data_IF_221801646116
#
_entry.id   IF_221801646116
#
_cell.length_a   1.000
_cell.length_b   1.000
_cell.length_c   1.000
_cell.angle_alpha   90.00
_cell.angle_beta   90.00
_cell.angle_gamma   90.00
#
_symmetry.space_group_name_H-M   'P 1'
#
loop_
_entity.id
_entity.type
_entity.pdbx_description
1 polymer ?
#
# COMPACT_ATOMS: atom_id res chain seq x y z
N UNK A 1 7.21 16.32 -2.23
CA UNK A 1 5.79 16.40 -1.91
C UNK A 1 5.59 16.60 -0.74
N UNK A 2 4.66 17.10 0.14
CA UNK A 2 4.57 16.43 1.51
C UNK A 2 3.77 15.68 1.44
N UNK A 3 3.85 14.72 2.17
CA UNK A 3 3.12 13.53 2.55
C UNK A 3 3.16 12.41 3.89
N UNK A 4 2.44 11.40 3.73
CA UNK A 4 2.78 10.33 5.01
C UNK A 4 2.98 9.09 4.08
N UNK A 5 4.07 8.35 4.18
CA UNK A 5 4.52 6.85 3.91
C UNK A 5 3.66 5.66 3.83
N UNK A 6 3.64 4.44 3.02
CA UNK A 6 2.80 3.62 3.60
C UNK A 6 3.43 2.85 4.71
N UNK A 7 4.78 2.79 5.01
CA UNK A 7 4.99 2.66 6.38
C UNK A 7 4.45 3.17 7.60
N UNK A 8 4.44 4.35 7.87
CA UNK A 8 3.68 5.49 8.45
C UNK A 8 2.43 5.28 9.01
N UNK A 9 1.66 5.08 7.58
CA UNK A 9 -0.14 4.17 7.57
C UNK A 9 -0.16 3.46 8.02
N UNK A 10 0.60 2.14 7.77
CA UNK A 10 0.52 0.37 8.02
C UNK A 10 0.69 1.15 10.15
N UNK A 11 1.83 1.30 10.38
CA UNK A 11 2.12 1.63 11.71
C UNK A 11 0.86 1.97 12.72
N UNK A 12 -0.27 2.95 12.14
CA UNK A 12 -1.46 2.57 12.76
C UNK A 12 -2.54 2.20 12.84
N UNK A 13 -2.34 1.58 11.38
CA UNK A 13 -3.85 0.52 11.37
C UNK A 13 -3.73 -0.96 11.16
N UNK A 14 -4.23 -1.54 11.62
CA UNK A 14 -4.09 -3.18 11.42
C UNK A 14 -4.02 -3.70 10.64
N UNK A 15 -5.28 -3.67 9.54
CA UNK A 15 -4.81 -3.37 7.94
C UNK A 15 -5.38 -2.43 6.86
N UNK A 16 -5.68 -2.59 6.14
CA UNK A 16 -5.73 -1.68 5.47
C UNK A 16 -7.10 -2.72 4.18
N UNK A 17 -8.53 -1.87 4.37
CA UNK A 17 -9.53 -2.45 3.06
C UNK A 17 -9.47 -2.90 2.09
N UNK A 18 -10.23 -3.72 1.73
CA UNK A 18 -10.23 -3.71 0.28
C UNK A 18 -10.01 -2.75 -0.59
N UNK A 19 -11.43 -1.88 -0.38
CA UNK A 19 -11.63 -0.93 -1.02
C UNK A 19 -10.01 0.35 -1.03
N UNK A 20 -9.76 0.57 0.10
CA UNK A 20 -9.04 1.26 0.43
C UNK A 20 -7.96 0.78 -0.31
N UNK A 21 -7.45 -0.20 -0.21
CA UNK A 21 -6.21 -0.89 -1.17
C UNK A 21 -6.26 -0.87 -2.77
N UNK A 22 -7.55 -0.62 -3.14
CA UNK A 22 -7.55 -0.48 -4.33
C UNK A 22 -7.49 1.03 -5.10
N UNK A 23 -7.91 2.35 -3.78
CA UNK A 23 -7.73 3.48 -4.42
C UNK A 23 -6.26 3.46 -3.82
N UNK A 24 -5.37 2.82 -3.01
CA UNK A 24 -3.93 2.72 -2.80
C UNK A 24 -3.26 2.56 -3.62
N UNK A 25 -3.40 1.37 -4.15
CA UNK A 25 -2.52 0.61 -5.16
C UNK A 25 -2.97 0.76 -6.91
N UNK A 26 -4.02 0.75 -6.96
CA UNK A 26 -4.45 1.18 -8.64
C UNK A 26 -3.92 2.12 -9.35
N UNK A 27 -3.79 3.21 -8.86
CA UNK A 27 -3.30 4.61 -8.92
C UNK A 27 -1.59 4.14 -9.34
N UNK A 28 -1.08 3.49 -7.97
CA UNK A 28 0.65 3.03 -8.04
C UNK A 28 0.74 2.15 -9.43
N UNK A 29 -0.19 0.94 -9.10
CA UNK A 29 0.19 0.32 -10.45
C UNK A 29 -0.26 0.96 -12.01
N UNK A 30 -0.87 1.92 -12.14
CA UNK A 30 -0.88 2.51 -13.51
C UNK A 30 0.18 3.43 -13.64
N UNK A 31 1.12 3.89 -12.41
CA UNK A 31 1.91 4.88 -12.42
C UNK A 31 3.08 3.66 -13.04
N UNK A 32 3.48 2.58 -12.30
CA UNK A 32 4.31 1.62 -12.95
C UNK A 32 4.35 1.57 -14.45
N UNK A 33 2.88 0.96 -15.00
CA UNK A 33 2.47 0.93 -16.11
C UNK A 33 3.07 1.71 -17.37
N UNK A 34 3.22 3.01 -16.90
CA UNK A 34 3.39 4.52 -17.43
C UNK A 34 4.80 4.05 -17.52
N UNK A 35 5.62 4.00 -16.44
CA UNK A 35 7.19 4.06 -16.42
C UNK A 35 7.84 3.00 -17.28
N UNK A 36 7.03 1.55 -17.44
CA UNK A 36 7.38 0.21 -18.15
C UNK A 36 7.27 0.60 -19.28
N UNK A 37 6.22 0.97 -20.10
CA UNK A 37 5.73 1.73 -21.12
C UNK A 37 6.81 2.95 -22.08
N UNK A 38 7.66 3.74 -21.11
CA UNK A 38 8.66 4.66 -21.28
C UNK A 38 10.33 4.21 -21.04
N UNK A 39 10.45 2.38 -20.61
CA UNK A 39 11.50 1.60 -20.85
C UNK A 39 11.86 1.97 -19.21
N UNK A 40 11.36 2.60 -18.28
CA UNK A 40 11.98 2.70 -17.41
C UNK A 40 11.47 1.77 -15.94
N UNK A 41 11.73 1.85 -14.73
CA UNK A 41 11.26 0.76 -13.90
C UNK A 41 11.71 1.60 -12.70
N UNK A 42 10.76 1.71 -11.80
CA UNK A 42 10.85 1.88 -10.14
C UNK A 42 12.55 1.60 -9.88
N UNK A 43 12.51 -0.21 -9.63
CA UNK A 43 13.75 -0.45 -9.01
C UNK A 43 13.67 -0.54 -7.40
N UNK A 44 12.63 0.09 -6.49
CA UNK A 44 12.65 0.39 -5.05
C UNK A 44 11.05 0.90 -4.78
N UNK A 45 10.21 -0.26 -4.76
CA UNK A 45 9.28 0.23 -4.51
C UNK A 45 8.83 -0.62 -3.36
N UNK A 46 8.55 0.21 -2.29
CA UNK A 46 8.51 -0.21 -0.72
C UNK A 46 7.67 0.65 -0.33
N UNK A 47 7.31 -0.44 1.23
CA UNK A 47 6.45 1.02 2.17
C UNK A 47 7.07 2.46 2.52
N UNK A 48 8.43 2.73 2.48
CA UNK A 48 8.56 4.12 2.64
C UNK A 48 8.89 4.61 0.97
N UNK A 49 8.45 3.75 0.44
CA UNK A 49 8.73 4.64 -1.39
C UNK A 49 7.28 4.84 -1.69
N UNK A 50 6.01 4.12 -1.44
CA UNK A 50 4.84 4.81 -1.41
C UNK A 50 4.52 6.03 -0.16
N UNK A 51 3.82 6.74 -1.15
CA UNK A 51 3.60 7.95 -0.37
C UNK A 51 2.12 8.51 -0.47
N UNK A 52 0.93 8.64 0.70
CA UNK A 52 0.16 9.01 0.11
C UNK A 52 0.45 10.74 0.70
N UNK A 53 -0.31 11.48 -0.56
CA UNK A 53 -0.30 13.36 0.19
C UNK A 53 -1.61 13.44 0.85
N UNK A 54 -1.50 14.80 1.13
CA UNK A 54 -2.27 14.63 2.12
C UNK A 54 -4.24 15.04 1.57
N UNK A 55 -4.24 15.25 -0.08
CA UNK A 55 -5.92 14.94 -1.04
C UNK A 55 -5.90 13.71 -0.94
N UNK A 56 -5.05 12.44 -0.41
CA UNK A 56 -5.30 11.08 -0.71
C UNK A 56 -4.97 10.79 -1.97
N UNK A 57 -3.98 11.35 -2.68
CA UNK A 57 -3.53 10.83 -3.92
C UNK A 57 -2.09 9.95 -3.43
N UNK A 58 -2.14 8.89 -3.74
CA UNK A 58 -1.30 7.86 -3.84
C UNK A 58 0.09 8.13 -4.73
N UNK A 59 1.58 8.02 -4.53
CA UNK A 59 2.59 7.92 -5.42
C UNK A 59 3.71 7.67 -4.90
N UNK A 60 4.38 6.73 -5.99
CA UNK A 60 5.73 6.12 -5.66
C UNK A 60 6.91 7.54 -5.64
N UNK A 61 7.58 7.87 -4.41
CA UNK A 61 9.00 8.86 -4.03
C UNK A 61 9.91 8.36 -4.33
N UNK A 62 10.96 9.10 -4.75
CA UNK A 62 12.01 8.51 -5.31
C UNK A 62 12.07 8.28 -6.90
N UNK A 63 13.73 7.97 -7.28
CA UNK A 63 13.59 8.14 -9.44
C UNK A 63 13.56 6.73 -9.66
N UNK A 64 13.47 6.74 -10.88
CA UNK A 64 13.71 5.57 -11.34
C UNK A 64 15.10 4.68 -11.33
N UNK A 65 14.95 3.46 -10.71
CA UNK A 65 16.54 2.72 -10.43
C UNK A 65 16.58 1.95 -11.70
N UNK A 66 17.90 2.32 -12.77
CA UNK A 66 18.60 1.69 -13.94
C UNK A 66 18.93 -0.01 -13.43
N UNK A 67 18.35 -0.53 -13.60
CA UNK A 67 18.42 -2.19 -14.18
C UNK A 67 17.57 -3.05 -14.03
N UNK A 68 16.80 -2.67 -12.58
CA UNK A 68 15.54 -3.67 -12.75
C UNK A 68 14.43 -3.99 -13.22
N UNK A 69 14.15 -5.08 -13.91
CA UNK A 69 13.02 -5.55 -15.05
C UNK A 69 11.68 -5.18 -14.55
N UNK A 70 10.88 -5.00 -14.76
CA UNK A 70 9.77 -4.27 -15.00
C UNK A 70 8.76 -5.76 -13.84
N UNK A 71 8.60 -6.88 -14.13
CA UNK A 71 8.23 -7.40 -13.36
C UNK A 71 8.58 -7.43 -12.09
N UNK A 72 9.78 -6.87 -11.29
CA UNK A 72 10.49 -6.47 -10.26
C UNK A 72 9.28 -5.95 -9.32
N UNK A 73 8.98 -4.69 -9.90
CA UNK A 73 8.35 -3.76 -9.41
C UNK A 73 6.82 -4.30 -9.08
N UNK A 74 6.82 -5.16 -10.12
CA UNK A 74 5.10 -5.85 -9.82
C UNK A 74 5.01 -6.55 -8.87
N UNK A 75 6.07 -7.15 -8.32
CA UNK A 75 6.48 -7.96 -7.43
C UNK A 75 6.00 -7.88 -6.02
N UNK A 76 7.26 -6.19 -6.08
CA UNK A 76 7.16 -5.48 -5.10
C UNK A 76 5.27 -5.28 -4.04
N UNK A 77 5.15 -4.57 -5.44
CA UNK A 77 3.66 -3.90 -5.74
C UNK A 77 2.77 -5.17 -4.71
N UNK A 78 2.63 -6.24 -5.23
CA UNK A 78 1.95 -7.03 -4.80
C UNK A 78 2.24 -7.76 -3.35
N UNK A 79 3.52 -7.55 -3.27
CA UNK A 79 3.96 -7.70 -1.61
C UNK A 79 3.63 -7.10 -0.75
N UNK A 80 3.57 -5.43 -0.72
CA UNK A 80 3.02 -4.66 0.12
C UNK A 80 1.58 -4.66 -0.14
N UNK A 81 0.94 -4.75 -1.31
CA UNK A 81 -0.79 -5.10 -0.96
C UNK A 81 -0.80 -6.31 -0.31
N UNK A 82 -0.15 -7.56 -0.02
CA UNK A 82 -0.63 -8.65 0.89
C UNK A 82 0.21 -8.31 2.31
N UNK A 83 0.80 -7.57 2.67
CA UNK A 83 1.29 -6.85 3.97
C UNK A 83 0.22 -5.91 4.12
N UNK A 84 -0.53 -5.15 3.45
CA UNK A 84 -1.35 -3.85 3.74
C UNK A 84 -2.07 -4.80 4.18
N UNK A 85 -2.86 -5.88 3.50
CA UNK A 85 -4.62 -6.75 3.56
C UNK A 85 -4.13 -7.35 5.04
N UNK A 86 -3.25 -8.53 4.96
CA UNK A 86 -3.23 -9.31 5.38
C UNK A 86 -2.57 -9.31 7.17
N UNK A 87 -1.83 -8.12 7.13
CA UNK A 87 -0.53 -8.51 7.77
C UNK A 87 0.99 -8.69 8.06
N UNK A 88 1.58 -8.62 8.93
CA UNK A 88 2.81 -9.70 8.74
C UNK A 88 2.66 -10.64 8.70
N UNK A 89 2.84 -11.81 7.68
CA UNK A 89 2.57 -12.99 7.39
C UNK A 89 3.55 -13.39 6.61
N UNK A 90 4.23 -15.20 6.67
CA UNK A 90 5.25 -15.99 6.10
C UNK A 90 4.41 -16.34 4.45
N UNK A 91 5.48 -16.36 3.84
CA UNK A 91 5.28 -16.59 2.23
C UNK A 91 4.28 -17.54 2.12
N UNK A 92 4.03 -18.48 3.03
CA UNK A 92 3.53 -19.61 2.30
C UNK A 92 1.75 -19.53 3.36
N UNK A 93 1.65 -18.78 4.08
CA UNK A 93 0.57 -18.77 4.71
C UNK A 93 -0.64 -17.91 4.24
N UNK A 94 -0.06 -16.60 3.46
CA UNK A 94 -0.63 -15.41 3.48
C UNK A 94 -2.51 -15.51 2.89
N UNK A 95 -1.88 -16.73 1.59
CA UNK A 95 -3.15 -16.74 1.22
C UNK A 95 -5.04 -17.32 1.82
N UNK A 96 -4.12 -18.63 2.93
CA UNK A 96 -5.31 -18.94 3.53
C UNK A 96 -6.01 -17.85 4.39
N UNK A 97 -4.67 -17.22 4.73
CA UNK A 97 -5.22 -15.74 5.93
C UNK A 97 -5.97 -14.55 4.80
N UNK A 98 -5.57 -14.68 3.82
CA UNK A 98 -6.46 -13.74 3.28
C UNK A 98 -7.84 -13.93 2.97
N UNK A 99 -8.22 -15.36 2.33
CA UNK A 99 -9.70 -15.71 2.43
C UNK A 99 -10.47 -15.51 4.01
N UNK A 100 -9.59 -16.19 4.86
CA UNK A 100 -10.49 -15.68 5.96
C UNK A 100 -10.45 -14.27 6.79
N UNK A 101 -10.13 -13.39 6.48
CA UNK A 101 -10.09 -12.12 6.35
C UNK A 101 -11.32 -11.23 5.08
N UNK A 102 -11.78 -12.48 4.38
CA UNK A 102 -12.33 -12.34 3.19
C UNK A 102 -12.07 -11.26 2.00
N UNK A 103 -10.81 -11.41 1.69
CA UNK A 103 -10.45 -11.16 0.66
C UNK A 103 -10.76 -11.73 -0.67
N UNK A 104 -10.95 -11.41 -1.75
CA UNK A 104 -11.93 -12.04 -2.13
C UNK A 104 -11.19 -12.72 -3.66
N UNK A 105 -11.83 -13.62 -3.93
CA UNK A 105 -10.73 -14.65 -4.36
C UNK A 105 -9.86 -14.50 -5.83
N UNK A 106 -10.76 -13.59 -6.47
CA UNK A 106 -9.87 -12.88 -7.57
C UNK A 106 -8.61 -12.13 -7.63
N UNK A 107 -8.32 -11.45 -6.27
CA UNK A 107 -7.89 -10.84 -5.66
C UNK A 107 -6.65 -11.13 -5.10
N UNK A 108 -6.94 -12.59 -4.84
CA UNK A 108 -5.90 -13.81 -4.11
C UNK A 108 -5.15 -14.11 -5.07
N UNK A 109 -6.11 -14.80 -6.70
CA UNK A 109 -5.18 -15.44 -7.58
C UNK A 109 -4.26 -14.53 -8.10
N UNK A 110 -4.63 -12.59 -8.39
CA UNK A 110 -4.21 -12.24 -9.22
C UNK A 110 -2.63 -11.96 -8.13
N UNK A 111 -2.60 -11.45 -7.13
CA UNK A 111 -1.67 -11.40 -5.82
C UNK A 111 -0.40 -12.55 -5.90
N UNK A 112 -1.10 -13.84 -6.14
CA UNK A 112 -0.51 -15.44 -6.24
C UNK A 112 0.74 -14.81 -7.95
N UNK A 113 -0.29 -14.87 -8.78
CA UNK A 113 0.55 -15.10 -9.89
C UNK A 113 1.63 -13.77 -9.98
N UNK A 114 1.16 -12.70 -9.20
CA UNK A 114 1.97 -11.29 -9.19
C UNK A 114 3.47 -11.77 -8.38
N UNK A 115 3.48 -12.61 -7.34
CA UNK A 115 4.35 -13.18 -6.50
C UNK A 115 4.89 -14.30 -6.69
N UNK A 116 4.78 -14.83 -8.49
CA UNK A 116 5.46 -15.88 -8.77
C UNK A 116 6.60 -15.69 -8.64
N UNK A 117 7.86 -16.74 -8.27
CA UNK A 117 8.88 -16.75 -8.51
C UNK A 117 9.83 -16.32 -9.73
N UNK A 118 9.05 -17.21 -10.69
CA UNK A 118 9.43 -16.58 -12.43
C UNK A 118 8.24 -15.65 -13.16
N UNK A 119 9.62 -14.65 -13.35
CA UNK A 119 9.38 -13.06 -13.88
C UNK A 119 8.32 -12.99 -14.98
N UNK A 120 8.36 -13.85 -16.10
CA UNK A 120 7.70 -14.43 -17.10
C UNK A 120 6.14 -14.40 -16.67
N UNK A 121 5.61 -15.20 -15.45
CA UNK A 121 4.35 -16.00 -15.18
C UNK A 121 3.68 -14.28 -14.67
N UNK A 122 4.50 -13.61 -13.98
CA UNK A 122 3.62 -12.30 -13.18
C UNK A 122 2.92 -11.17 -14.46
N UNK A 123 1.66 -11.17 -13.88
CA UNK A 123 1.43 -9.74 -14.83
C UNK A 123 1.81 -8.69 -14.83
N UNK A 124 1.57 -8.27 -15.79
CA UNK A 124 1.93 -6.63 -16.11
C UNK A 124 1.26 -5.80 -14.99
N UNK A 125 1.95 -4.37 -14.71
CA UNK A 125 1.33 -3.44 -14.05
C UNK A 125 -0.42 -3.12 -13.96
N UNK A 126 0.06 -2.98 -15.65
CA UNK A 126 -1.39 -2.52 -16.02
C UNK A 126 -2.40 -3.54 -16.06
N UNK A 127 -2.24 -5.38 -16.09
CA UNK A 127 -3.20 -6.00 -15.19
C UNK A 127 -3.50 -6.12 -14.25
N UNK A 128 -2.81 -5.92 -13.11
CA UNK A 128 -2.63 -5.44 -12.44
C UNK A 128 -3.56 -4.33 -11.50
N UNK A 129 -3.45 -3.20 -11.99
CA UNK A 129 -4.52 -2.29 -11.59
C UNK A 129 -5.85 -2.47 -12.40
N UNK A 130 -5.88 -3.29 -13.71
CA UNK A 130 -7.40 -3.44 -13.98
C UNK A 130 -7.56 -4.53 -12.79
N UNK A 131 -7.24 -5.50 -12.38
CA UNK A 131 -7.88 -6.52 -11.84
C UNK A 131 -8.71 -5.68 -10.56
N UNK A 132 -7.60 -4.63 -9.83
CA UNK A 132 -7.66 -4.36 -8.35
C UNK A 132 -9.20 -3.59 -8.72
N UNK A 133 -9.32 -2.85 -9.79
CA UNK A 133 -10.74 -2.15 -10.01
C UNK A 133 -11.93 -3.09 -10.56
N UNK A 134 -11.76 -4.14 -10.98
CA UNK A 134 -12.53 -5.19 -10.99
C UNK A 134 -12.92 -5.78 -10.23
N UNK A 135 -12.18 -6.03 -9.10
CA UNK A 135 -12.49 -6.59 -7.74
C UNK A 135 -13.36 -5.70 -6.86
N UNK A 136 -12.76 -4.65 -6.19
CA UNK A 136 -13.62 -4.36 -5.26
C UNK A 136 -13.90 -2.55 -5.76
N UNK A 137 -14.70 -1.69 -5.18
CA UNK A 137 -15.02 -0.98 -5.31
C UNK A 137 -13.67 0.06 -4.72
N UNK A 138 -13.39 1.27 -4.90
CA UNK A 138 -12.35 1.95 -4.17
C UNK A 138 -13.17 2.52 -2.95
N UNK A 139 -12.60 2.83 -1.91
CA UNK A 139 -13.29 3.41 -0.86
C UNK A 139 -12.07 4.94 -0.37
N UNK A 140 -12.40 5.81 0.15
CA UNK A 140 -11.81 6.72 0.43
C UNK A 140 -10.65 6.58 1.56
N UNK A 141 -9.81 7.17 1.29
CA UNK A 141 -8.67 6.98 2.35
C UNK A 141 -8.42 7.84 3.69
N UNK A 142 -9.99 8.23 3.46
CA UNK A 142 -10.17 9.31 4.92
C UNK A 142 -9.55 8.55 6.53
N UNK A 143 -10.23 7.29 6.38
CA UNK A 143 -9.29 6.32 7.78
C UNK A 143 -7.79 6.34 7.93
N UNK A 144 -6.92 6.39 6.97
CA UNK A 144 -5.77 5.87 7.10
C UNK A 144 -5.15 7.36 7.21
N UNK A 145 -5.77 8.71 6.80
CA UNK A 145 -5.32 9.73 6.99
C UNK A 145 -5.54 10.38 7.59
N UNK A 146 -6.17 9.91 9.34
CA UNK A 146 -6.42 10.62 9.99
C UNK A 146 -5.56 10.88 10.89
N UNK A 147 -4.87 12.00 10.86
CA UNK A 147 -3.69 12.57 11.86
C UNK A 147 -4.83 12.88 13.16
N UNK A 148 -5.02 11.79 13.99
CA UNK A 148 -5.05 12.12 15.44
C UNK A 148 -4.23 13.41 15.65
N UNK A 149 -4.68 14.52 16.11
CA UNK A 149 -4.11 14.86 16.65
C UNK A 149 -3.39 14.73 18.30
N UNK A 150 -2.48 13.92 18.35
CA UNK A 150 -2.16 13.80 19.72
C UNK A 150 -1.29 14.97 20.66
N UNK A 151 -1.74 15.83 20.26
CA UNK A 151 -1.68 17.13 21.48
C UNK A 151 -2.54 16.92 22.61
N UNK A 152 -3.60 16.23 22.93
CA UNK A 152 -4.39 15.99 23.61
C UNK A 152 -3.64 15.29 24.91
N UNK A 153 -2.64 15.35 25.51
CA UNK A 153 -2.15 14.67 26.28
C UNK A 153 -1.18 15.13 27.36
N UNK A 154 -0.78 16.68 27.36
CA UNK A 154 0.21 17.23 28.21
C UNK A 154 -1.05 17.20 29.65
N UNK A 155 -0.91 16.39 30.42
CA UNK A 155 -1.30 16.69 31.89
C UNK A 155 -0.73 17.84 32.39
N UNK A 156 -1.70 19.04 33.00
CA UNK A 156 -1.57 20.03 33.26
C UNK A 156 -1.76 19.17 34.74
N UNK A 157 -0.84 19.57 35.06
CA UNK A 157 -0.72 19.25 36.67
C UNK A 157 -1.15 20.33 37.33
N UNK A 158 -2.45 20.10 38.21
CA UNK A 158 -2.98 21.01 39.10
C UNK A 158 -1.37 21.84 40.00
N UNK A 159 -2.16 23.18 40.04
CA UNK A 159 -1.44 24.09 40.63
C UNK A 159 -2.19 24.33 42.04
N UNK A 160 -1.37 24.21 43.27
CA UNK A 160 -1.67 23.79 44.66
C UNK A 160 -2.21 25.53 44.81
N UNK A 161 -3.32 25.70 45.57
CA UNK A 161 -4.39 26.88 45.91
C UNK A 161 -3.04 27.47 47.37
N UNK A 162 -2.09 28.34 46.84
CA UNK A 162 -1.54 29.28 47.92
C UNK A 162 -2.54 29.83 48.20
N UNK A 163 -2.66 29.48 49.73
CA UNK A 163 -3.78 30.31 50.44
C UNK A 163 -2.85 31.83 51.24
N UNK A 164 -3.09 33.13 51.40
CA UNK A 164 -2.95 34.04 51.94
C UNK A 164 -1.55 34.51 52.19
#
# INVERSE_FOLDING_TARGET
MDGTSLAELLARVDRVRCGEAVALFAPLADALAAAHAAGGTHGAVGADTVVVAPDGIPYLDAGLAPGAPPPDDVRDLAALLVIALVGPCGVDDWAERAFALGVPAGLVTMLAGALATEPERRPTAAEVATALRKTCDPLPLDRLLVIEDLSAGHTEAPTPPSDQ
#
